data_IF_898345111252
#
_entry.id   IF_898345111252
#
_cell.length_a   1.000
_cell.length_b   1.000
_cell.length_c   1.000
_cell.angle_alpha   90.00
_cell.angle_beta   90.00
_cell.angle_gamma   90.00
#
_symmetry.space_group_name_H-M   'P 1'
#
loop_
_entity.id
_entity.type
_entity.pdbx_description
1 polymer ?
#
# COMPACT_ATOMS: atom_id res chain seq x y z
N UNK A 1 -10.12 -14.12 -12.14
CA UNK A 1 -10.57 -12.46 -12.45
C UNK A 1 -9.63 -11.31 -12.44
N UNK A 2 -9.42 -10.62 -11.54
CA UNK A 2 -8.46 -9.44 -10.75
C UNK A 2 -7.04 -9.73 -11.36
N UNK A 3 -6.60 -10.77 -11.37
CA UNK A 3 -5.20 -10.93 -11.44
C UNK A 3 -4.58 -10.95 -12.93
N UNK A 4 -5.63 -11.43 -13.70
CA UNK A 4 -5.23 -11.30 -15.33
C UNK A 4 -5.37 -9.64 -15.97
N UNK A 5 -6.30 -8.97 -14.92
CA UNK A 5 -6.56 -7.54 -15.28
C UNK A 5 -5.26 -7.02 -14.86
N UNK A 6 -4.71 -7.51 -13.84
CA UNK A 6 -3.63 -6.81 -12.74
C UNK A 6 -2.29 -6.64 -13.99
N UNK A 7 -1.99 -7.97 -14.52
CA UNK A 7 -1.03 -8.90 -15.17
C UNK A 7 -0.87 -7.93 -16.63
N UNK A 8 -2.29 -7.54 -17.42
CA UNK A 8 -2.13 -6.44 -18.22
C UNK A 8 -1.83 -5.27 -18.04
N UNK A 9 -2.19 -4.50 -16.66
CA UNK A 9 -1.87 -3.61 -16.51
C UNK A 9 0.16 -3.31 -16.58
N UNK A 10 0.19 -4.69 -15.87
CA UNK A 10 1.53 -4.26 -15.32
C UNK A 10 2.72 -4.86 -16.92
N UNK A 11 2.15 -5.02 -17.58
CA UNK A 11 2.65 -5.31 -19.04
C UNK A 11 2.59 -3.78 -19.39
N UNK A 12 1.66 -3.15 -19.61
CA UNK A 12 1.38 -1.70 -20.08
C UNK A 12 2.78 -0.72 -19.24
N UNK A 13 2.61 -1.20 -17.72
CA UNK A 13 3.60 -0.37 -16.95
C UNK A 13 5.01 -0.68 -17.92
N UNK A 14 5.32 -1.88 -17.79
CA UNK A 14 6.63 -2.50 -18.14
C UNK A 14 6.65 -1.93 -19.73
N UNK A 15 6.13 -1.63 -20.86
CA UNK A 15 5.96 -0.90 -22.00
C UNK A 15 6.53 0.69 -21.83
N UNK A 16 6.31 1.33 -20.66
CA UNK A 16 7.32 2.63 -20.33
C UNK A 16 5.26 3.75 -19.94
N UNK A 17 4.35 2.88 -19.89
CA UNK A 17 3.29 3.54 -19.71
C UNK A 17 2.78 4.07 -18.01
N UNK A 18 2.46 4.83 -17.56
CA UNK A 18 2.46 5.30 -16.01
C UNK A 18 1.19 4.76 -15.76
N UNK A 19 0.83 4.03 -14.70
CA UNK A 19 -0.22 3.02 -14.50
C UNK A 19 -0.88 3.69 -12.94
N UNK A 20 -1.90 4.31 -12.89
CA UNK A 20 -2.39 4.86 -11.65
C UNK A 20 -3.83 3.70 -11.40
N UNK A 21 -4.07 2.69 -10.39
CA UNK A 21 -5.68 2.55 -10.11
C UNK A 21 -5.38 2.62 -8.80
N UNK A 22 -6.66 2.32 -8.89
CA UNK A 22 -7.21 1.97 -6.98
C UNK A 22 -7.92 0.61 -7.10
N UNK A 23 -7.59 -0.03 -6.09
CA UNK A 23 -7.64 -1.65 -5.82
C UNK A 23 -8.20 -1.91 -4.38
N UNK A 24 -9.37 -2.41 -4.57
CA UNK A 24 -10.58 -2.39 -3.28
C UNK A 24 -9.90 -3.79 -3.11
N UNK A 25 -9.38 -4.21 -1.83
CA UNK A 25 -8.91 -5.71 -1.20
C UNK A 25 -8.43 -6.30 -2.29
N UNK A 26 -7.26 -6.17 -2.85
CA UNK A 26 -6.35 -7.13 -3.19
C UNK A 26 -5.69 -8.46 -2.36
N UNK A 27 -6.04 -9.42 -3.55
CA UNK A 27 -5.74 -10.89 -2.70
C UNK A 27 -4.09 -10.67 -2.44
N UNK A 28 -3.06 -11.30 -1.65
CA UNK A 28 -1.98 -11.27 -1.55
C UNK A 28 -1.03 -11.34 -2.82
N UNK A 29 -1.73 -12.21 -3.87
CA UNK A 29 -0.39 -12.50 -4.65
C UNK A 29 -0.84 -11.07 -5.87
N UNK A 30 -2.07 -10.46 -5.73
CA UNK A 30 -2.18 -9.57 -6.72
C UNK A 30 -1.66 -7.86 -6.29
N UNK A 31 -1.25 -8.26 -4.60
CA UNK A 31 -0.51 -7.00 -3.75
C UNK A 31 0.74 -7.20 -4.36
N UNK A 32 1.44 -7.82 -4.32
CA UNK A 32 2.41 -7.88 -4.93
C UNK A 32 3.14 -7.98 -6.25
N UNK A 33 2.27 -7.66 -7.44
CA UNK A 33 2.32 -7.43 -8.72
C UNK A 33 2.40 -5.75 -8.89
N UNK A 34 2.46 -4.67 -7.71
CA UNK A 34 2.25 -3.33 -8.01
C UNK A 34 3.94 -3.22 -7.45
N UNK A 35 4.30 -2.09 -8.40
CA UNK A 35 6.13 -1.71 -7.97
C UNK A 35 5.50 -0.64 -6.81
N UNK A 36 4.78 0.18 -6.70
CA UNK A 36 4.49 1.49 -5.53
C UNK A 36 3.37 1.10 -4.90
N UNK A 37 2.81 1.51 -3.93
CA UNK A 37 1.70 2.31 -3.06
C UNK A 37 1.39 3.05 -2.62
N UNK A 38 0.57 3.85 -2.50
CA UNK A 38 -0.06 4.56 -2.25
C UNK A 38 -1.41 4.20 -1.04
N UNK A 39 -0.93 3.70 0.38
CA UNK A 39 -2.10 3.55 1.18
C UNK A 39 -2.54 5.04 2.33
N UNK A 40 -3.53 5.18 1.81
CA UNK A 40 -4.12 6.23 2.49
C UNK A 40 -5.59 6.12 3.86
N UNK A 41 -5.85 6.33 4.76
CA UNK A 41 -6.96 6.28 5.61
C UNK A 41 -7.37 7.86 5.95
N UNK A 42 -8.70 7.66 6.22
CA UNK A 42 -9.50 9.30 6.66
C UNK A 42 -8.47 10.47 6.28
N UNK A 43 -8.55 10.25 4.35
CA UNK A 43 -7.97 11.34 3.90
C UNK A 43 -6.61 11.81 4.06
N UNK A 44 -5.65 10.99 4.73
CA UNK A 44 -4.84 11.40 4.93
C UNK A 44 -3.92 10.10 4.35
N UNK A 45 -2.63 10.26 3.70
CA UNK A 45 -1.56 9.30 3.61
C UNK A 45 -1.07 9.10 4.50
N UNK A 46 -1.10 7.58 4.64
CA UNK A 46 -0.25 6.39 5.44
C UNK A 46 1.04 5.97 5.47
N UNK A 47 1.53 6.11 3.94
CA UNK A 47 2.14 5.43 3.50
C UNK A 47 2.25 5.72 1.40
N UNK A 48 3.26 6.43 1.23
CA UNK A 48 3.34 6.17 -0.48
C UNK A 48 4.99 5.99 -0.35
N UNK A 49 5.28 5.10 -1.42
CA UNK A 49 6.52 4.09 -1.98
C UNK A 49 6.89 2.74 -2.27
N UNK A 50 7.69 2.49 -2.95
CA UNK A 50 7.54 1.34 -3.13
C UNK A 50 6.96 -0.09 -2.17
N UNK A 51 6.36 -1.20 -2.78
CA UNK A 51 5.87 -2.17 -1.81
C UNK A 51 6.94 -2.97 -1.22
N UNK A 52 8.07 -3.18 -1.40
CA UNK A 52 8.70 -3.27 -0.28
C UNK A 52 9.63 -2.90 0.88
N UNK A 53 9.39 -1.47 0.21
CA UNK A 53 9.55 -0.48 1.69
C UNK A 53 8.88 -0.62 2.91
N UNK A 54 7.23 -0.81 2.02
CA UNK A 54 6.08 -0.63 3.20
C UNK A 54 6.36 -1.87 4.45
N UNK A 55 6.63 -2.50 4.51
CA UNK A 55 6.58 -3.96 5.39
C UNK A 55 7.67 -2.83 6.69
N UNK A 56 9.10 -2.76 5.92
CA UNK A 56 10.06 -2.08 7.31
C UNK A 56 9.25 -0.46 7.54
N UNK A 57 8.81 -0.28 6.89
CA UNK A 57 8.17 1.62 7.25
C UNK A 57 7.04 0.71 8.43
N UNK A 58 5.96 0.38 8.32
CA UNK A 58 4.92 -0.12 8.87
C UNK A 58 5.66 -0.78 10.19
N UNK A 59 6.47 -1.45 10.54
CA UNK A 59 7.52 -2.37 11.58
C UNK A 59 8.10 -1.17 12.53
N UNK A 60 7.98 -0.38 11.94
CA UNK A 60 8.74 0.89 12.64
C UNK A 60 8.05 2.30 13.52
N UNK A 61 6.59 1.77 12.93
CA UNK A 61 5.53 2.09 13.57
C UNK A 61 5.20 1.19 14.79
N UNK A 62 5.69 0.04 14.80
CA UNK A 62 5.35 -0.56 15.57
C UNK A 62 3.63 -2.08 15.25
N UNK A 63 3.59 -1.70 13.57
CA UNK A 63 2.37 -2.30 12.95
C UNK A 63 3.31 -3.53 12.13
N UNK A 64 3.42 -4.52 13.27
CA UNK A 64 4.06 -5.80 12.22
C UNK A 64 2.92 -6.81 11.93
N UNK A 65 2.64 -6.84 10.55
CA UNK A 65 1.98 -7.94 10.07
C UNK A 65 2.57 -9.44 10.06
N UNK A 66 1.63 -10.06 10.66
CA UNK A 66 1.85 -11.68 10.58
C UNK A 66 2.18 -12.37 9.04
N UNK A 67 2.89 -13.38 9.10
CA UNK A 67 3.36 -14.08 7.65
C UNK A 67 2.02 -15.07 7.06
N UNK A 68 1.51 -14.91 8.31
CA UNK A 68 -0.13 -15.65 7.45
C UNK A 68 -1.01 -14.68 7.31
N UNK A 69 -0.91 -13.49 7.14
CA UNK A 69 -2.15 -12.21 6.86
C UNK A 69 -1.39 -11.88 5.68
N UNK A 70 -2.24 -11.26 4.54
CA UNK A 70 -2.55 -10.42 3.58
C UNK A 70 -1.80 -9.01 4.16
N UNK A 71 -1.05 -8.58 3.64
CA UNK A 71 -0.36 -7.49 4.20
C UNK A 71 -1.56 -5.86 3.66
N UNK A 72 -2.05 -6.22 2.80
CA UNK A 72 -2.90 -5.08 1.98
C UNK A 72 -3.85 -4.96 3.60
N UNK A 73 -4.67 -6.04 3.91
CA UNK A 73 -6.08 -6.13 4.64
C UNK A 73 -5.22 -6.34 5.99
N UNK A 74 -3.95 -6.55 6.43
CA UNK A 74 -3.47 -5.83 7.81
C UNK A 74 -3.28 -4.64 7.68
N UNK A 75 -2.53 -3.99 6.79
CA UNK A 75 -2.59 -2.57 6.98
C UNK A 75 -3.44 -1.44 7.31
N UNK A 76 -4.59 -1.86 6.07
CA UNK A 76 -5.46 -1.34 6.23
C UNK A 76 -6.58 -1.21 7.24
N UNK A 77 -6.64 -2.33 8.04
CA UNK A 77 -7.21 -2.52 8.94
C UNK A 77 -6.41 -1.74 10.10
N UNK A 78 -5.44 -2.00 10.63
CA UNK A 78 -4.55 -1.01 11.33
C UNK A 78 -5.21 0.25 11.60
N UNK A 79 -4.62 0.95 10.03
CA UNK A 79 -5.18 2.30 9.75
C UNK A 79 -6.27 2.72 10.04
N UNK A 80 -7.81 1.58 9.91
CA UNK A 80 -8.85 2.12 10.50
C UNK A 80 -8.72 2.20 11.99
N UNK A 81 -8.28 2.05 12.97
CA UNK A 81 -8.03 2.34 14.10
C UNK A 81 -7.40 3.58 14.41
N UNK A 82 -8.96 4.23 14.08
CA UNK A 82 -8.34 6.09 14.89
C UNK A 82 -7.23 6.64 15.75
N UNK A 83 -7.04 5.11 16.96
CA UNK A 83 -5.84 5.92 17.60
C UNK A 83 -4.48 5.84 16.95
N UNK A 84 -4.11 5.39 15.43
CA UNK A 84 -2.61 5.38 15.00
C UNK A 84 -2.21 6.45 13.99
N UNK A 85 -3.47 6.88 13.04
CA UNK A 85 -3.16 7.98 11.92
C UNK A 85 -2.53 8.66 12.92
N UNK A 86 -2.90 9.55 14.38
CA UNK A 86 -2.36 10.45 14.67
C UNK A 86 -1.19 10.40 15.15
N UNK A 87 -0.62 9.15 15.59
CA UNK A 87 1.12 9.26 16.12
C UNK A 87 1.45 8.81 15.07
N UNK A 88 1.62 7.97 13.63
CA UNK A 88 2.37 7.57 12.67
C UNK A 88 2.70 8.70 12.11
N UNK A 89 4.40 8.84 12.33
CA UNK A 89 4.46 9.92 11.01
C UNK A 89 5.18 9.50 9.50
N UNK A 90 3.91 10.29 8.91
CA UNK A 90 3.89 9.43 7.52
C UNK A 90 5.26 10.00 6.54
N UNK A 91 5.29 8.97 5.77
CA UNK A 91 7.15 8.82 5.02
C UNK A 91 6.87 10.35 4.27
N UNK A 92 6.29 10.99 4.33
CA UNK A 92 5.99 11.97 2.85
C UNK A 92 4.96 13.29 3.59
N UNK A 93 5.05 13.27 4.95
CA UNK A 93 4.38 14.52 5.55
C UNK A 93 4.91 15.86 5.14
N UNK A 94 5.77 16.28 4.45
CA UNK A 94 6.74 17.60 4.27
C UNK A 94 6.23 18.03 2.31
N UNK A 95 5.56 17.26 1.40
CA UNK A 95 6.08 17.23 0.32
C UNK A 95 4.28 18.34 0.00
N UNK A 96 3.81 18.68 0.36
CA UNK A 96 2.14 19.04 0.26
C UNK A 96 2.69 20.91 0.42
N UNK A 97 3.27 21.21 -0.66
CA UNK A 97 2.88 22.68 -0.61
C UNK A 97 1.36 23.05 -0.52
#
# INVERSE_FOLDING_TARGET
MAKSIVQVLKTMASEGRTVVCTIHQPSSPVFQLFDSLLLMADGRVAFMGPIGEAKDFFSSQGLVCPKTYNPSDYYLRELGNMRLLSRMECKYSQFWI
#
